data_IF_448579501884
#
_entry.id   IF_448579501884
#
_cell.length_a   1.000
_cell.length_b   1.000
_cell.length_c   1.000
_cell.angle_alpha   90.00
_cell.angle_beta   90.00
_cell.angle_gamma   90.00
#
_symmetry.space_group_name_H-M   'P 1'
#
loop_
_entity.id
_entity.type
_entity.pdbx_description
1 polymer ?
#
# COMPACT_ATOMS: atom_id res chain seq x y z
N UNK A 1 -24.10 0.28 12.15
CA UNK A 1 -22.50 0.76 12.17
C UNK A 1 -22.28 -0.85 11.71
N UNK A 2 -21.76 -0.89 10.51
CA UNK A 2 -20.73 -2.47 10.38
C UNK A 2 -19.72 -2.77 11.39
N UNK A 3 -19.79 -3.77 11.67
CA UNK A 3 -18.05 -4.26 12.39
C UNK A 3 -17.11 -4.51 11.27
N UNK A 4 -15.89 -3.31 11.99
CA UNK A 4 -14.84 -3.27 10.96
C UNK A 4 -13.79 -4.79 10.90
N UNK A 5 -13.87 -5.58 10.34
CA UNK A 5 -13.11 -6.97 10.43
C UNK A 5 -11.54 -6.65 9.91
N UNK A 6 -11.27 -5.37 9.36
CA UNK A 6 -10.06 -5.18 8.61
C UNK A 6 -9.15 -4.13 10.04
N UNK A 7 -10.02 -3.78 11.52
CA UNK A 7 -9.32 -2.76 11.63
C UNK A 7 -7.75 -2.84 12.22
N UNK A 8 -7.40 -4.36 12.30
CA UNK A 8 -5.97 -4.55 13.01
C UNK A 8 -5.20 -4.48 11.61
N UNK A 9 -5.53 -4.08 10.31
CA UNK A 9 -4.94 -4.13 9.29
C UNK A 9 -4.45 -2.62 8.88
N UNK A 10 -5.07 -1.54 9.64
CA UNK A 10 -4.72 -0.12 9.19
C UNK A 10 -4.81 0.48 10.75
N UNK A 11 -4.08 1.41 11.15
CA UNK A 11 -3.31 2.47 12.35
C UNK A 11 -2.71 3.42 11.84
N UNK A 12 -2.37 4.44 12.71
CA UNK A 12 -1.70 5.32 12.99
C UNK A 12 -0.84 4.64 13.94
N UNK A 13 0.49 4.46 13.43
CA UNK A 13 1.44 3.20 14.21
C UNK A 13 2.19 4.44 15.81
N UNK A 14 2.44 3.97 16.45
CA UNK A 14 3.15 4.99 17.66
C UNK A 14 4.36 5.10 16.68
N UNK A 15 4.73 6.29 17.63
CA UNK A 15 6.39 6.88 17.61
C UNK A 15 7.19 5.73 17.52
N UNK A 16 8.07 5.34 16.37
CA UNK A 16 9.04 3.87 16.29
C UNK A 16 10.18 4.57 17.98
N UNK A 17 10.48 4.31 18.70
CA UNK A 17 11.04 4.42 19.31
C UNK A 17 12.39 3.04 19.63
N UNK A 18 12.02 2.56 18.76
CA UNK A 18 13.45 0.88 18.44
C UNK A 18 12.31 -0.09 20.01
N UNK A 19 11.63 0.09 20.27
CA UNK A 19 11.10 -0.63 21.23
C UNK A 19 10.63 -2.08 20.49
N UNK A 20 11.08 -2.99 20.03
CA UNK A 20 10.83 -4.29 19.10
C UNK A 20 11.05 -4.13 17.99
N UNK A 21 11.57 -5.08 17.35
CA UNK A 21 12.42 -5.58 16.25
C UNK A 21 11.53 -6.68 15.66
N UNK A 22 10.35 -5.77 14.79
CA UNK A 22 9.52 -6.73 13.97
C UNK A 22 10.22 -7.53 12.82
N UNK A 23 10.00 -8.88 12.80
CA UNK A 23 10.75 -9.17 11.54
C UNK A 23 10.20 -9.37 10.47
N UNK A 24 10.57 -8.61 9.81
CA UNK A 24 9.98 -8.25 8.82
C UNK A 24 10.45 -7.63 7.62
N UNK A 25 11.18 -8.24 6.23
CA UNK A 25 11.44 -7.82 5.08
C UNK A 25 10.93 -6.45 4.25
N UNK A 26 11.63 -5.51 4.08
CA UNK A 26 11.07 -4.59 3.55
C UNK A 26 12.15 -4.27 2.35
N UNK A 27 10.87 -3.62 1.38
CA UNK A 27 10.93 -3.97 -0.25
C UNK A 27 11.29 -2.66 -0.74
N UNK A 28 12.16 -2.35 -1.61
CA UNK A 28 12.35 -1.12 -1.96
C UNK A 28 11.26 -1.07 -3.33
N UNK A 29 11.00 -0.12 -3.40
CA UNK A 29 10.00 0.30 -4.32
C UNK A 29 11.05 0.04 -5.84
N UNK A 30 12.47 0.35 -5.79
CA UNK A 30 13.13 0.16 -7.29
C UNK A 30 13.09 -1.15 -7.51
N UNK A 31 13.40 -2.03 -6.72
CA UNK A 31 13.51 -3.46 -6.59
C UNK A 31 12.28 -4.58 -6.94
N UNK A 32 11.10 -3.94 -7.26
CA UNK A 32 9.88 -4.82 -7.29
C UNK A 32 9.86 -4.71 -8.64
N UNK A 33 9.52 -6.05 -9.48
CA UNK A 33 9.36 -6.30 -10.93
C UNK A 33 8.42 -7.53 -10.71
N UNK A 34 8.15 -7.75 -12.46
CA UNK A 34 7.29 -8.71 -12.71
C UNK A 34 7.32 -10.18 -12.11
N UNK A 35 8.81 -10.43 -11.62
CA UNK A 35 8.80 -11.39 -11.36
C UNK A 35 8.43 -12.14 -9.56
N UNK A 36 8.08 -10.90 -8.91
CA UNK A 36 7.60 -10.64 -7.43
C UNK A 36 5.97 -11.16 -7.60
N UNK A 37 5.52 -10.96 -9.11
CA UNK A 37 4.22 -11.37 -9.00
C UNK A 37 3.40 -12.42 -7.98
N UNK A 38 2.46 -12.27 -7.67
CA UNK A 38 1.71 -13.20 -6.76
C UNK A 38 2.59 -13.29 -5.11
N UNK A 39 3.66 -12.70 -4.93
CA UNK A 39 4.26 -12.76 -3.36
C UNK A 39 3.90 -11.26 -2.62
N UNK A 40 3.56 -11.51 -1.30
CA UNK A 40 3.18 -10.85 -0.59
C UNK A 40 4.52 -10.20 -0.11
N UNK A 41 4.28 -9.12 0.05
CA UNK A 41 5.84 -7.74 0.53
C UNK A 41 5.47 -6.81 1.02
N UNK A 42 6.49 -6.42 1.88
CA UNK A 42 5.96 -5.60 2.75
C UNK A 42 7.22 -4.05 2.05
N UNK A 43 6.59 -3.12 1.82
CA UNK A 43 7.02 -2.08 1.25
C UNK A 43 6.92 -0.50 2.16
N UNK A 44 8.07 0.02 2.34
CA UNK A 44 7.76 1.60 3.18
C UNK A 44 8.16 2.32 1.87
N UNK A 45 7.42 3.46 2.18
CA UNK A 45 7.45 5.08 1.54
C UNK A 45 6.58 5.82 1.59
N UNK A 46 6.63 6.93 0.77
CA UNK A 46 5.89 8.41 1.01
C UNK A 46 4.43 8.19 -0.11
N UNK A 47 3.83 8.68 0.63
CA UNK A 47 2.22 8.96 0.05
C UNK A 47 2.24 10.25 -1.18
N UNK A 48 2.82 9.85 -2.53
CA UNK A 48 2.74 11.17 -2.63
C UNK A 48 1.55 11.59 -3.20
N UNK A 49 0.46 10.70 -3.61
CA UNK A 49 -0.77 11.26 -3.72
C UNK A 49 -1.71 9.76 -3.83
N UNK A 50 -3.11 10.14 -3.16
CA UNK A 50 -4.15 9.53 -3.22
C UNK A 50 -5.23 9.37 -4.23
N UNK A 51 -6.37 8.38 -4.09
CA UNK A 51 -7.59 8.73 -4.99
C UNK A 51 -8.60 7.73 -4.81
N UNK A 52 -9.59 8.61 -3.85
CA UNK A 52 -10.33 7.18 -3.59
C UNK A 52 -11.66 7.33 -4.46
N UNK A 53 -12.34 6.28 -5.02
CA UNK A 53 -13.27 6.03 -5.86
C UNK A 53 -14.22 5.12 -5.26
N UNK A 54 -15.23 5.53 -4.59
CA UNK A 54 -16.08 4.34 -3.63
C UNK A 54 -15.69 3.50 -2.99
N UNK A 55 -15.32 1.75 -3.45
CA UNK A 55 -15.16 0.80 -2.72
C UNK A 55 -13.23 0.78 -3.09
N UNK A 56 -12.52 1.96 -3.53
CA UNK A 56 -11.25 1.59 -4.02
C UNK A 56 -10.94 2.38 -3.71
N UNK A 57 -9.03 2.66 -3.21
CA UNK A 57 -8.29 3.84 -3.33
C UNK A 57 -7.10 3.41 -3.78
N UNK A 58 -6.41 4.39 -4.95
CA UNK A 58 -5.21 4.31 -5.55
C UNK A 58 -4.52 5.10 -4.81
N UNK A 59 -3.13 4.44 -4.04
CA UNK A 59 -2.16 5.07 -3.75
C UNK A 59 -1.13 5.35 -4.62
N UNK A 60 0.07 6.04 -4.83
CA UNK A 60 0.94 6.15 -5.41
C UNK A 60 2.27 6.33 -4.77
N UNK A 61 2.84 5.38 -4.14
CA UNK A 61 4.07 5.06 -3.14
C UNK A 61 5.23 5.58 -3.76
N UNK A 62 6.06 6.68 -3.26
CA UNK A 62 7.29 6.92 -3.62
C UNK A 62 8.54 6.66 -2.57
N UNK A 63 9.42 6.33 -2.77
CA UNK A 63 10.43 5.77 -2.37
C UNK A 63 11.61 6.17 -3.13
N UNK A 64 12.41 7.42 -2.74
CA UNK A 64 13.22 8.12 -3.55
C UNK A 64 13.20 8.47 -4.83
N UNK A 65 13.40 8.09 -5.60
CA UNK A 65 13.27 8.19 -7.09
C UNK A 65 12.56 7.52 -8.09
N UNK A 66 11.83 6.41 -6.89
CA UNK A 66 11.06 5.16 -7.55
C UNK A 66 9.54 5.54 -7.50
N UNK A 67 8.27 5.12 -7.99
CA UNK A 67 6.96 5.52 -7.58
C UNK A 67 6.30 3.69 -7.99
N UNK A 68 5.61 4.05 -7.42
CA UNK A 68 4.46 2.31 -7.96
C UNK A 68 3.20 2.74 -7.01
N UNK A 69 2.25 2.00 -8.22
CA UNK A 69 0.51 2.30 -7.67
C UNK A 69 0.28 0.66 -6.27
N UNK A 70 -0.33 1.41 -5.65
CA UNK A 70 -0.64 0.24 -4.65
C UNK A 70 -2.61 0.57 -4.80
N UNK A 71 -2.77 -0.27 -4.44
CA UNK A 71 -4.39 -0.20 -4.61
C UNK A 71 -5.07 -1.03 -3.54
N UNK A 72 -6.07 0.17 -3.19
CA UNK A 72 -6.85 -0.84 -1.67
C UNK A 72 -8.37 -0.78 -2.46
N UNK A 73 -8.70 -1.97 -2.01
CA UNK A 73 -10.06 -3.00 -2.71
C UNK A 73 -10.32 -3.52 -1.78
N UNK A 74 -11.83 -3.60 -1.12
CA UNK A 74 -12.79 -3.94 -0.76
C UNK A 74 -12.74 -5.19 -0.40
N UNK A 75 -12.30 -6.45 0.39
CA UNK A 75 -11.80 -7.48 -0.13
C UNK A 75 -12.16 -8.37 1.68
N UNK A 76 -11.57 -9.82 1.11
CA UNK A 76 -11.57 -9.99 2.67
C UNK A 76 -10.93 -9.90 3.77
N UNK A 77 -9.74 -9.23 3.56
CA UNK A 77 -8.98 -8.22 4.45
C UNK A 77 -9.01 -7.19 4.69
N UNK A 78 -9.41 -6.18 3.55
CA UNK A 78 -9.48 -4.38 3.67
C UNK A 78 -11.05 -4.41 3.45
N UNK A 79 -11.61 -3.39 4.49
CA UNK A 79 -12.92 -3.47 5.25
C UNK A 79 -13.01 -1.88 4.09
N UNK A 80 -14.51 -1.66 4.13
CA UNK A 80 -14.90 -0.25 3.69
C UNK A 80 -14.16 1.29 4.16
N UNK A 81 -13.65 0.89 5.75
CA UNK A 81 -13.67 1.78 6.73
C UNK A 81 -11.84 1.84 6.86
N UNK A 82 -11.45 0.64 6.50
CA UNK A 82 -10.01 0.98 5.51
C UNK A 82 -9.63 1.40 4.21
N UNK A 83 -10.82 1.80 3.59
CA UNK A 83 -10.37 2.29 2.30
C UNK A 83 -10.77 3.57 2.60
N UNK A 84 -11.59 3.78 3.21
CA UNK A 84 -11.98 5.54 3.93
C UNK A 84 -10.69 5.86 4.24
N UNK A 85 -9.88 5.30 5.60
CA UNK A 85 -8.78 5.89 6.30
C UNK A 85 -7.63 6.05 5.05
N UNK A 86 -7.70 5.01 4.27
CA UNK A 86 -6.34 5.35 3.30
C UNK A 86 -6.73 6.79 2.38
N UNK A 87 -7.57 7.36 2.15
CA UNK A 87 -8.38 8.72 1.37
C UNK A 87 -8.27 9.99 2.33
N UNK A 88 -7.90 9.36 3.60
CA UNK A 88 -7.40 10.59 4.90
C UNK A 88 -6.27 10.69 5.05
N UNK A 89 -5.39 9.74 4.34
CA UNK A 89 -3.95 9.67 4.70
C UNK A 89 -3.37 11.25 3.95
N UNK A 90 -2.48 11.96 4.88
CA UNK A 90 -1.96 13.23 4.39
C UNK A 90 -0.91 13.12 3.23
N UNK A 91 -0.95 13.55 2.39
CA UNK A 91 0.28 13.96 1.42
C UNK A 91 2.02 13.59 1.99
N UNK A 92 2.95 12.83 1.15
CA UNK A 92 4.37 12.80 1.89
C UNK A 92 3.97 12.46 3.65
N UNK A 93 3.22 11.65 4.01
CA UNK A 93 3.17 10.69 4.82
C UNK A 93 4.11 9.54 4.99
N UNK A 94 4.82 9.04 6.06
CA UNK A 94 5.89 7.60 5.21
C UNK A 94 4.48 6.89 6.04
N UNK A 95 4.34 5.81 5.26
CA UNK A 95 3.61 4.55 5.53
C UNK A 95 4.64 2.97 5.37
N UNK A 96 3.92 1.78 5.83
CA UNK A 96 4.30 0.69 5.54
C UNK A 96 3.26 0.18 4.77
N UNK A 97 3.22 -0.70 3.79
CA UNK A 97 1.99 -1.46 3.00
C UNK A 97 2.84 -3.07 3.21
N UNK A 98 1.90 -3.81 3.47
CA UNK A 98 1.99 -5.21 3.10
C UNK A 98 0.96 -5.16 1.92
N UNK A 99 1.03 -6.02 0.84
CA UNK A 99 0.28 -6.48 -0.20
C UNK A 99 0.71 -7.14 -1.18
N UNK A 100 -0.03 -7.77 -1.69
CA UNK A 100 0.70 -9.04 -2.95
C UNK A 100 0.99 -7.73 -4.11
N UNK A 101 2.17 -8.54 -4.69
CA UNK A 101 2.51 -8.06 -6.12
C UNK A 101 1.14 -8.73 -7.22
N UNK A 102 0.40 -7.53 -8.09
CA UNK A 102 0.00 -8.17 -9.36
C UNK A 102 0.76 -7.44 -10.59
N UNK A 103 0.46 -8.59 -11.83
CA UNK A 103 0.31 -7.47 -12.74
C UNK A 103 -0.57 -6.79 -13.07
N UNK A 104 -0.16 -5.27 -13.63
CA UNK A 104 -1.24 -4.36 -13.83
C UNK A 104 -1.71 -4.62 -15.08
N UNK A 105 -3.24 -4.60 -14.80
CA UNK A 105 -3.78 -4.79 -16.82
C UNK A 105 -3.23 -4.01 -17.44
N UNK A 106 -2.94 -2.52 -17.10
CA UNK A 106 -2.85 -1.78 -18.13
C UNK A 106 -1.60 -0.93 -17.62
N UNK A 107 -0.23 -0.83 -18.32
CA UNK A 107 0.64 0.14 -18.12
C UNK A 107 0.35 1.36 -17.21
N UNK A 108 1.29 1.47 -15.69
CA UNK A 108 0.96 2.86 -15.55
C UNK A 108 1.99 3.77 -15.42
N UNK A 109 1.16 4.69 -16.94
CA UNK A 109 2.43 5.83 -16.80
C UNK A 109 3.09 7.22 -15.85
N UNK A 110 2.13 6.99 -14.81
CA UNK A 110 2.67 7.73 -13.58
C UNK A 110 3.61 7.33 -13.20
N UNK A 111 3.83 5.90 -13.00
CA UNK A 111 4.45 5.20 -12.06
C UNK A 111 5.82 4.93 -12.59
N UNK A 112 7.40 4.72 -12.06
CA UNK A 112 8.51 4.24 -12.83
C UNK A 112 8.32 2.51 -12.98
N UNK A 113 7.50 1.69 -11.90
CA UNK A 113 6.81 0.68 -11.86
C UNK A 113 5.52 0.66 -12.59
N UNK A 114 5.51 -0.01 -13.99
CA UNK A 114 4.45 0.67 -14.70
C UNK A 114 3.91 -1.00 -14.84
N UNK A 115 4.49 -1.91 -14.65
CA UNK A 115 3.58 -3.40 -15.38
C UNK A 115 3.31 -3.58 -14.27
N UNK A 116 3.53 -3.52 -12.87
CA UNK A 116 3.28 -3.87 -11.32
C UNK A 116 2.69 -3.06 -10.82
N UNK A 117 1.39 -3.51 -9.74
CA UNK A 117 0.99 -3.21 -8.81
C UNK A 117 0.71 -3.96 -7.63
N UNK A 118 0.96 -2.80 -6.12
CA UNK A 118 0.55 -3.86 -4.82
C UNK A 118 -1.33 -3.59 -4.39
N UNK A 119 -1.68 -4.87 -4.50
CA UNK A 119 -2.93 -4.84 -4.04
C UNK A 119 -2.79 -4.90 -2.79
N UNK A 120 -3.02 -4.31 -2.01
CA UNK A 120 -3.00 -3.99 -0.12
C UNK A 120 -4.10 -5.01 0.55
N UNK A 121 -3.15 -5.35 1.63
CA UNK A 121 -3.86 -6.09 2.61
C UNK A 121 -3.55 -5.26 3.97
N UNK A 122 -2.44 -4.73 4.18
CA UNK A 122 -1.99 -4.21 5.28
C UNK A 122 -1.74 -2.93 5.28
#
# INVERSE_FOLDING_TARGET
NEEDFAKDNYAIMPLIQSKEKVDRQLISVRDIDEKMAKKTIWVRGRLHTSRGTGKQCFLIIRHQSATMQAVVCVNEYVSKSMVKFATTISKESVIDIEGEISLAPTSIESCSQKNVEIQVKK
#
